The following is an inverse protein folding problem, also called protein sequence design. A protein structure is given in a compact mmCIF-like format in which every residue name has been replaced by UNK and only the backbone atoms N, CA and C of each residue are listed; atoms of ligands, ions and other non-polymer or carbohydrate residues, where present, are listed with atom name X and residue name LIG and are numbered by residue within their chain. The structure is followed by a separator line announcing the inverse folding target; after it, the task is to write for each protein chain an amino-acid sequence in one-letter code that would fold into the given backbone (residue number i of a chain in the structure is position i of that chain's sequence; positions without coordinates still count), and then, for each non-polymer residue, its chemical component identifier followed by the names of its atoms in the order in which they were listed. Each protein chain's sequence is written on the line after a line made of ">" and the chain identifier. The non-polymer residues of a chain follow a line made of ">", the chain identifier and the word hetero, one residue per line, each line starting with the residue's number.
data_IF_720989237603
#
_entry.id   IF_720989237603
#
_cell.length_a   1.000
_cell.length_b   1.000
_cell.length_c   1.000
_cell.angle_alpha   90.00
_cell.angle_beta   90.00
_cell.angle_gamma   90.00
#
_symmetry.space_group_name_H-M   'P 1'
#
loop_
_entity.id
_entity.type
_entity.pdbx_description
1 polymer ?
#
# COMPACT_ATOMS: atom_id res chain seq x y z
N UNK A 1 5.08 -10.05 -18.27
CA UNK A 1 4.06 -10.49 -19.12
C UNK A 1 3.37 -8.82 -18.89
N UNK A 2 3.35 -8.21 -20.12
CA UNK A 2 2.43 -6.90 -20.10
C UNK A 2 0.98 -7.54 -20.83
N UNK A 3 0.21 -7.16 -20.12
CA UNK A 3 -1.14 -6.99 -20.09
C UNK A 3 -1.82 -6.85 -18.69
N UNK A 4 -2.34 -5.24 -18.76
CA UNK A 4 -3.97 -4.84 -18.04
C UNK A 4 -2.97 -3.21 -18.48
N UNK A 5 -3.63 -2.91 -19.66
CA UNK A 5 -4.14 -1.66 -19.80
C UNK A 5 -4.88 -0.71 -19.01
N UNK A 6 -4.52 -0.02 -18.03
CA UNK A 6 -4.78 0.58 -17.17
C UNK A 6 -6.24 1.94 -18.33
N UNK A 7 -6.65 1.95 -18.02
CA UNK A 7 -7.89 2.98 -18.23
C UNK A 7 -7.73 4.41 -17.78
N UNK A 8 -7.42 4.03 -16.55
CA UNK A 8 -6.62 5.41 -16.08
C UNK A 8 -5.56 5.80 -16.65
N UNK A 9 -5.13 5.27 -17.25
CA UNK A 9 -3.97 6.00 -18.23
C UNK A 9 -4.44 7.16 -19.32
N UNK A 10 -6.10 6.78 -19.67
CA UNK A 10 -6.29 7.71 -20.51
C UNK A 10 -6.72 9.06 -20.19
N UNK A 11 -6.26 9.22 -18.70
CA UNK A 11 -7.25 10.48 -18.19
C UNK A 11 -6.07 11.54 -18.28
N UNK A 12 -5.95 12.25 -18.95
CA UNK A 12 -4.96 13.55 -19.84
C UNK A 12 -4.31 14.43 -18.28
N UNK A 13 -4.99 14.24 -17.46
CA UNK A 13 -4.67 15.14 -16.01
C UNK A 13 -3.70 14.32 -15.38
N UNK A 14 -3.44 12.60 -15.53
CA UNK A 14 -2.90 12.02 -14.19
C UNK A 14 -1.65 11.25 -14.89
N UNK A 15 -2.12 10.46 -16.70
CA UNK A 15 -1.17 10.08 -17.60
C UNK A 15 0.37 11.02 -17.29
N UNK A 16 1.16 12.35 -16.94
CA UNK A 16 2.50 11.55 -17.53
C UNK A 16 3.18 11.79 -16.30
N UNK A 17 2.34 11.60 -15.10
CA UNK A 17 2.70 11.19 -13.94
C UNK A 17 2.76 9.11 -13.47
N UNK A 18 1.70 8.70 -14.29
CA UNK A 18 1.71 7.60 -14.63
C UNK A 18 2.92 6.90 -15.55
N UNK A 19 2.95 7.41 -16.19
CA UNK A 19 4.21 7.03 -17.27
C UNK A 19 5.30 7.19 -16.73
N UNK A 20 5.84 8.43 -15.35
CA UNK A 20 6.93 8.53 -14.73
C UNK A 20 7.40 6.98 -13.86
N UNK A 21 6.07 7.10 -13.04
CA UNK A 21 6.03 6.31 -11.70
C UNK A 21 6.03 4.67 -12.58
N UNK A 22 5.38 4.18 -13.88
CA UNK A 22 5.45 3.07 -14.35
C UNK A 22 7.26 3.00 -14.93
N UNK A 23 8.00 4.31 -15.37
CA UNK A 23 9.34 3.97 -16.02
C UNK A 23 9.66 3.43 -14.74
N UNK A 24 10.14 4.64 -13.29
CA UNK A 24 10.58 4.09 -12.22
C UNK A 24 10.30 2.51 -11.61
N UNK A 25 8.86 2.64 -11.78
CA UNK A 25 8.67 1.32 -10.97
C UNK A 25 9.43 -0.10 -11.67
N UNK A 26 9.44 0.09 -13.28
CA UNK A 26 10.28 -1.39 -14.18
C UNK A 26 11.65 -1.31 -13.97
N UNK A 27 12.38 -0.11 -13.53
CA UNK A 27 13.84 0.43 -13.77
C UNK A 27 14.59 0.23 -12.28
N UNK A 28 13.68 0.65 -10.91
CA UNK A 28 14.19 0.62 -10.08
C UNK A 28 14.55 -0.86 -9.56
N UNK A 29 15.87 -1.06 -8.47
CA UNK A 29 15.72 -2.47 -8.07
C UNK A 29 15.27 -2.17 -6.47
N UNK A 30 14.41 -2.94 -6.45
CA UNK A 30 13.53 -3.00 -5.48
C UNK A 30 14.14 -2.86 -3.37
N UNK A 31 15.10 -3.51 -3.73
CA UNK A 31 15.99 -3.90 -2.30
C UNK A 31 16.17 -3.39 -1.49
N UNK A 32 16.22 -1.71 -1.59
CA UNK A 32 16.80 -0.64 -0.71
C UNK A 32 15.23 0.47 -0.72
N UNK A 33 15.45 0.88 0.76
CA UNK A 33 14.11 2.08 0.84
C UNK A 33 12.88 1.39 0.92
N UNK A 34 11.74 2.30 0.44
CA UNK A 34 11.02 2.42 0.91
C UNK A 34 9.80 2.29 0.08
N UNK A 35 8.98 1.73 -0.63
CA UNK A 35 7.64 1.35 -1.64
C UNK A 35 6.16 0.90 -1.55
N UNK A 36 5.38 1.73 -2.08
CA UNK A 36 4.27 1.73 -2.02
C UNK A 36 3.71 0.70 -3.28
N UNK A 37 3.11 -0.55 -2.61
CA UNK A 37 2.39 -1.27 -3.57
C UNK A 37 1.06 -1.07 -3.39
N UNK A 38 0.58 -0.88 -4.71
CA UNK A 38 -0.90 -1.28 -5.41
C UNK A 38 -1.38 -2.23 -6.16
N UNK A 39 -2.60 -3.37 -5.83
CA UNK A 39 -3.24 -4.33 -6.26
C UNK A 39 -4.69 -4.63 -6.60
N UNK A 40 -4.76 -4.66 -7.48
CA UNK A 40 -6.53 -4.59 -7.58
C UNK A 40 -6.77 -5.87 -6.93
N UNK A 41 -8.15 -5.52 -6.31
CA UNK A 41 -8.79 -7.04 -5.52
C UNK A 41 -8.99 -8.41 -6.06
N UNK A 42 -9.70 -8.13 -7.37
CA UNK A 42 -10.17 -9.29 -8.11
C UNK A 42 -9.62 -9.32 -9.35
N UNK A 43 -8.31 -8.94 -9.69
CA UNK A 43 -7.80 -8.75 -11.17
C UNK A 43 -8.18 -8.31 -12.56
N UNK A 44 -9.65 -7.89 -11.59
CA UNK A 44 -10.55 -6.36 -12.89
C UNK A 44 -9.66 -5.48 -13.10
N UNK A 45 -8.76 -5.08 -13.73
CA UNK A 45 -7.99 -3.88 -14.17
C UNK A 45 -8.78 -2.54 -13.74
N UNK A 46 -9.76 -2.60 -12.91
CA UNK A 46 -10.78 -1.41 -12.54
C UNK A 46 -10.73 -0.85 -10.90
N UNK A 47 -9.54 -0.71 -10.61
CA UNK A 47 -9.58 -0.02 -9.44
C UNK A 47 -9.71 1.28 -9.20
N UNK A 48 -10.96 1.61 -9.06
CA UNK A 48 -11.36 3.31 -9.43
C UNK A 48 -10.95 3.83 -7.89
N UNK A 49 -10.39 5.29 -7.85
CA UNK A 49 -9.98 6.53 -6.65
C UNK A 49 -11.58 6.66 -7.23
N UNK A 50 -12.50 6.60 -6.12
CA UNK A 50 -13.75 6.81 -5.82
C UNK A 50 -13.81 8.14 -5.56
N UNK A 51 -13.13 8.88 -4.38
CA UNK A 51 -13.17 9.61 -3.77
C UNK A 51 -11.77 9.81 -3.08
N UNK A 52 -10.90 10.91 -3.37
CA UNK A 52 -9.83 11.96 -2.49
C UNK A 52 -9.79 11.44 -0.97
N UNK A 53 -8.28 10.30 -1.47
CA UNK A 53 -8.41 9.58 -0.17
C UNK A 53 -8.77 8.55 0.42
N UNK A 54 -9.65 7.87 -0.95
CA UNK A 54 -10.33 6.34 -0.48
C UNK A 54 -10.20 5.85 -2.39
N UNK A 55 -8.91 4.85 -1.80
CA UNK A 55 -9.13 4.38 -3.21
C UNK A 55 -9.51 2.38 -3.04
N UNK A 56 -9.77 2.17 -3.88
CA UNK A 56 -10.57 0.37 -4.12
C UNK A 56 -9.25 -0.21 -4.49
N UNK A 57 -7.97 0.17 -4.42
CA UNK A 57 -7.12 -0.95 -4.29
C UNK A 57 -6.40 -1.50 -2.88
N UNK A 58 -5.78 -2.98 -2.99
CA UNK A 58 -5.21 -3.14 -1.88
C UNK A 58 -4.02 -2.86 -1.49
N UNK A 59 -4.01 -2.23 -0.82
CA UNK A 59 -2.32 -1.21 -0.55
C UNK A 59 -1.16 -2.36 0.27
N UNK A 60 -0.36 -2.61 0.08
CA UNK A 60 1.45 -3.17 0.66
C UNK A 60 2.33 -1.83 0.99
N UNK A 61 3.32 -2.21 1.02
CA UNK A 61 4.47 -1.71 1.60
C UNK A 61 5.68 -2.24 1.87
N UNK A 62 6.58 -1.83 1.09
CA UNK A 62 7.64 -2.50 1.19
C UNK A 62 9.05 -1.80 1.62
N UNK A 63 9.77 -2.32 2.38
CA UNK A 63 10.52 -1.56 3.10
C UNK A 63 12.17 -2.42 3.26
N UNK A 64 13.17 -1.92 2.45
CA UNK A 64 14.24 -2.54 2.37
C UNK A 64 14.34 -4.22 1.40
N UNK A 65 13.21 -4.14 0.70
CA UNK A 65 13.17 -5.61 -0.30
C UNK A 65 12.42 -6.30 0.73
N UNK A 66 11.66 -6.21 1.76
CA UNK A 66 10.46 -7.00 2.56
C UNK A 66 9.16 -6.09 2.68
N UNK A 67 8.34 -7.34 2.00
CA UNK A 67 6.83 -6.63 2.29
C UNK A 67 6.22 -7.16 3.40
N UNK A 68 5.04 -5.68 3.87
CA UNK A 68 4.27 -6.04 4.52
C UNK A 68 3.14 -5.29 4.37
N UNK A 69 1.90 -6.07 4.45
CA UNK A 69 0.73 -6.10 4.14
C UNK A 69 -0.07 -6.89 5.25
N UNK A 70 -1.27 -6.22 5.21
CA UNK A 70 -2.54 -6.63 5.93
C UNK A 70 -3.49 -7.30 5.37
N UNK A 71 -4.11 -8.75 5.05
CA UNK A 71 -4.79 -9.40 3.98
C UNK A 71 -5.63 -9.84 4.96
N UNK A 72 -7.26 -10.48 4.00
CA UNK A 72 -8.46 -10.63 4.89
C UNK A 72 -8.15 -12.05 4.28
N UNK A 73 -8.70 -12.98 5.12
CA UNK A 73 -9.05 -14.22 5.09
C UNK A 73 -10.17 -14.40 3.81
N UNK A 74 -10.10 -14.69 2.43
CA UNK A 74 -11.49 -14.62 1.74
C UNK A 74 -11.91 -16.15 2.10
N UNK A 75 -11.75 -17.31 2.65
CA UNK A 75 -12.30 -18.40 2.75
C UNK A 75 -13.22 -17.60 4.29
N UNK A 76 -13.59 -16.52 4.54
CA UNK A 76 -14.77 -16.69 5.35
C UNK A 76 -15.50 -15.48 5.65
N UNK A 77 -16.45 -15.46 4.68
CA UNK A 77 -17.21 -14.85 4.11
C UNK A 77 -18.12 -13.72 5.41
N UNK A 78 -18.31 -14.15 6.90
CA UNK A 78 -18.68 -13.98 7.57
C UNK A 78 -18.34 -12.75 8.71
N UNK A 79 -17.20 -12.82 8.93
CA UNK A 79 -16.35 -11.58 9.74
C UNK A 79 -14.68 -12.20 9.32
N UNK A 80 -14.15 -11.60 8.31
CA UNK A 80 -12.85 -11.36 7.45
C UNK A 80 -12.18 -10.85 8.93
N UNK A 81 -11.40 -11.66 9.43
CA UNK A 81 -10.04 -11.03 10.16
C UNK A 81 -9.01 -10.99 9.19
N UNK A 82 -8.30 -9.60 9.54
CA UNK A 82 -7.49 -9.24 8.57
C UNK A 82 -6.20 -10.51 9.37
N UNK A 83 -5.24 -10.47 8.22
CA UNK A 83 -3.82 -10.94 8.97
C UNK A 83 -2.97 -10.40 8.42
N UNK A 84 -1.79 -10.14 9.15
CA UNK A 84 -0.63 -9.65 8.75
C UNK A 84 0.26 -10.48 8.21
N UNK A 85 0.79 -10.31 7.15
CA UNK A 85 1.56 -10.72 6.31
C UNK A 85 3.29 -9.89 5.99
N UNK A 86 4.13 -11.02 5.88
CA UNK A 86 5.69 -10.24 5.99
C UNK A 86 6.37 -11.49 4.80
N UNK A 87 6.58 -10.79 3.57
CA UNK A 87 7.08 -11.91 2.94
C UNK A 87 8.04 -11.12 1.81
N UNK A 88 9.77 -11.91 1.42
CA UNK A 88 10.64 -11.57 0.58
C UNK A 88 10.47 -12.18 -1.33
N UNK A 89 9.06 -13.25 -1.24
CA UNK A 89 9.14 -13.74 -2.54
C UNK A 89 8.77 -12.88 -3.64
N UNK A 90 9.27 -12.84 -4.30
CA UNK A 90 9.85 -12.46 -5.52
C UNK A 90 8.51 -11.87 -6.41
N UNK A 91 7.69 -13.37 -6.55
CA UNK A 91 6.24 -13.71 -7.51
C UNK A 91 5.45 -13.25 -7.21
N UNK A 92 5.26 -13.27 -5.46
CA UNK A 92 4.13 -12.45 -4.85
C UNK A 92 4.40 -11.03 -4.74
N UNK A 93 5.69 -10.65 -4.59
CA UNK A 93 5.66 -9.13 -4.64
C UNK A 93 5.56 -8.35 -5.96
N UNK A 94 6.01 -9.69 -7.30
CA UNK A 94 5.51 -8.68 -8.50
C UNK A 94 4.17 -8.90 -9.15
N UNK A 95 2.96 -9.01 -8.13
CA UNK A 95 1.47 -8.81 -8.50
C UNK A 95 1.11 -7.34 -8.23
N UNK A 96 2.34 -6.23 -7.35
CA UNK A 96 1.79 -5.41 -6.70
C UNK A 96 2.49 -4.15 -8.10
N UNK A 97 1.92 -2.90 -8.87
CA UNK A 97 2.33 -2.03 -8.76
C UNK A 97 2.89 -1.12 -7.94
N UNK A 98 4.20 -0.92 -7.82
CA UNK A 98 5.06 -0.19 -6.70
C UNK A 98 5.69 1.22 -7.73
N UNK A 99 5.05 2.09 -6.26
CA UNK A 99 5.72 3.32 -6.41
C UNK A 99 6.23 3.78 -5.33
N UNK A 100 7.90 4.33 -5.64
CA UNK A 100 8.79 4.77 -4.74
C UNK A 100 8.03 5.97 -3.85
N UNK A 101 8.17 5.54 -2.40
CA UNK A 101 7.66 6.99 -1.52
C UNK A 101 9.01 7.19 -1.06
N UNK A 102 9.41 8.83 -0.42
CA UNK A 102 9.96 9.63 -0.37
C UNK A 102 10.94 8.71 0.91
N UNK A 103 11.85 9.22 0.87
CA UNK A 103 13.45 8.76 1.92
C UNK A 103 13.49 7.00 2.33
N UNK A 104 14.15 6.85 3.50
CA UNK A 104 14.96 5.40 3.54
C UNK A 104 14.18 5.15 5.17
N UNK A 105 13.92 4.16 5.62
CA UNK A 105 13.78 3.50 6.93
C UNK A 105 15.03 3.78 7.99
N UNK A 106 14.78 4.62 9.01
CA UNK A 106 15.53 4.60 10.22
C UNK A 106 14.86 3.83 11.38
N UNK A 107 14.01 2.57 10.52
CA UNK A 107 13.72 1.10 11.71
C UNK A 107 14.24 -0.01 11.16
N UNK A 108 15.05 -1.14 11.49
CA UNK A 108 15.37 -2.44 11.57
C UNK A 108 14.00 -3.20 11.09
N UNK A 109 14.36 -4.07 10.64
CA UNK A 109 13.18 -5.33 9.98
C UNK A 109 12.84 -5.36 10.96
N UNK A 110 13.01 -6.00 11.97
CA UNK A 110 12.85 -6.84 13.37
C UNK A 110 11.86 -5.61 14.46
N UNK A 111 12.33 -4.65 14.32
CA UNK A 111 11.54 -3.45 15.09
C UNK A 111 10.15 -2.72 13.98
N UNK A 112 9.91 -3.38 13.10
CA UNK A 112 9.12 -2.93 11.80
C UNK A 112 8.11 -4.33 12.19
N UNK A 113 8.56 -5.64 12.59
CA UNK A 113 7.75 -6.80 12.24
C UNK A 113 7.12 -6.93 14.09
N UNK A 114 7.92 -5.80 15.39
CA UNK A 114 7.31 -6.24 16.34
C UNK A 114 6.14 -4.51 16.53
N UNK A 115 6.56 -3.82 15.65
CA UNK A 115 5.10 -3.01 15.42
C UNK A 115 4.19 -3.21 14.53
N UNK A 116 3.96 -4.22 13.64
CA UNK A 116 3.48 -4.78 12.93
C UNK A 116 2.70 -5.65 13.76
N UNK A 117 2.74 -6.83 14.47
CA UNK A 117 2.39 -7.55 15.46
C UNK A 117 1.81 -6.97 16.63
N UNK A 118 2.23 -5.67 17.24
CA UNK A 118 1.17 -4.92 18.22
C UNK A 118 0.30 -4.42 17.45
N UNK A 119 0.63 -3.31 16.64
CA UNK A 119 -0.56 -2.89 15.64
C UNK A 119 -1.81 -3.83 15.61
N UNK A 120 -1.73 -5.17 14.79
CA UNK A 120 -2.40 -5.79 14.22
C UNK A 120 -3.45 -6.48 15.73
N UNK A 121 -2.53 -6.83 16.95
CA UNK A 121 -3.15 -7.32 18.51
C UNK A 121 -4.49 -6.25 18.52
N UNK A 122 -3.46 -5.02 18.36
CA UNK A 122 -4.43 -3.56 18.96
C UNK A 122 -5.68 -2.98 18.21
N UNK A 123 -5.79 -3.47 16.79
CA UNK A 123 -6.98 -3.09 15.79
C UNK A 123 -7.20 -4.38 15.32
N UNK A 124 -8.79 -4.61 15.18
CA UNK A 124 -10.01 -5.23 14.31
C UNK A 124 -9.29 -5.12 12.98
N UNK A 125 -8.43 -6.00 12.05
CA UNK A 125 -7.83 -5.55 10.54
C UNK A 125 -9.49 -5.86 9.63
N UNK A 126 -9.46 -4.96 9.10
CA UNK A 126 -11.22 -4.74 8.20
C UNK A 126 -10.32 -4.75 6.35
N UNK A 127 -11.47 -5.15 5.92
CA UNK A 127 -10.82 -4.74 3.89
C UNK A 127 -11.42 -3.61 4.11
N UNK A 128 -12.03 -3.17 3.94
CA UNK A 128 -12.73 -1.90 3.43
C UNK A 128 -13.32 -0.75 4.35
N UNK A 129 -13.41 -0.12 5.03
CA UNK A 129 -14.13 0.46 6.32
C UNK A 129 -13.52 1.72 5.73
N UNK A 130 -14.11 2.94 5.45
CA UNK A 130 -14.21 4.40 5.52
C UNK A 130 -13.40 5.03 6.92
N UNK A 131 -12.26 5.36 6.81
CA UNK A 131 -12.35 6.05 8.34
C UNK A 131 -12.17 4.82 9.54
N UNK A 132 -11.36 5.87 10.14
CA UNK A 132 -10.70 4.83 11.82
C UNK A 132 -12.37 4.98 12.34
N UNK A 133 -12.99 3.86 12.12
CA UNK A 133 -14.59 3.55 12.75
C UNK A 133 -13.41 2.51 14.04
N UNK A 134 -14.14 2.84 15.31
CA UNK A 134 -13.60 2.32 16.49
C UNK A 134 -13.03 0.89 16.06
N UNK A 135 -11.40 1.05 16.71
CA UNK A 135 -10.74 -0.16 17.13
C UNK A 135 -10.57 -0.77 15.81
N UNK A 136 -10.96 -0.52 14.73
CA UNK A 136 -10.66 -0.91 13.26
C UNK A 136 -9.22 -0.79 12.42
N UNK A 137 -8.26 -1.21 11.77
CA UNK A 137 -7.61 -0.88 10.71
C UNK A 137 -7.71 -1.20 9.33
N UNK A 138 -7.76 -0.85 8.49
CA UNK A 138 -7.70 -1.00 6.75
C UNK A 138 -5.93 -1.37 6.38
N UNK A 139 -6.23 -1.70 4.99
CA UNK A 139 -4.65 -1.83 4.61
C UNK A 139 -3.92 -0.37 4.20
N UNK A 140 -4.93 0.24 3.97
CA UNK A 140 -4.08 1.73 3.80
C UNK A 140 -3.72 2.92 5.11
N UNK A 141 -4.84 2.59 6.01
CA UNK A 141 -4.00 2.94 7.70
C UNK A 141 -3.15 2.38 8.03
N UNK A 142 -3.02 0.67 8.13
CA UNK A 142 -1.57 -0.05 8.13
C UNK A 142 -0.55 0.77 7.32
N UNK A 143 -0.10 0.79 6.27
CA UNK A 143 0.89 1.66 5.13
C UNK A 143 1.13 2.64 5.83
N UNK A 144 0.35 3.56 5.85
CA UNK A 144 0.12 4.71 6.58
C UNK A 144 1.24 5.16 8.24
N UNK A 145 0.58 4.18 8.85
CA UNK A 145 0.92 3.56 9.79
C UNK A 145 2.57 3.42 10.34
N UNK A 146 2.54 2.18 9.43
CA UNK A 146 4.01 1.33 9.45
C UNK A 146 5.35 2.68 8.34
N UNK A 147 4.40 3.23 7.16
CA UNK A 147 5.31 4.73 6.60
C UNK A 147 5.75 5.28 7.98
N UNK A 148 4.85 5.91 8.95
CA UNK A 148 5.22 6.80 9.89
C UNK A 148 5.88 6.66 10.80
N UNK A 149 5.90 5.31 11.23
CA UNK A 149 6.59 4.55 12.18
C UNK A 149 7.94 4.39 11.35
N UNK A 150 8.30 4.19 9.90
CA UNK A 150 9.94 3.79 9.58
C UNK A 150 10.40 4.96 9.56
N UNK A 151 9.87 5.97 9.24
CA UNK A 151 10.40 7.53 9.01
C UNK A 151 10.59 8.51 10.65
N UNK A 152 9.90 7.84 11.66
CA UNK A 152 9.82 8.45 12.66
C UNK A 152 9.02 9.74 12.22
N UNK A 153 8.05 9.74 11.53
CA UNK A 153 7.21 10.79 11.57
C UNK A 153 5.54 10.59 11.95
N UNK A 154 4.89 11.89 11.87
CA UNK A 154 3.84 11.86 12.31
C UNK A 154 2.75 10.87 11.14
N UNK A 155 1.53 10.17 11.66
CA UNK A 155 1.05 9.39 10.25
C UNK A 155 -0.02 10.57 9.68
N UNK A 156 -0.58 11.71 10.16
CA UNK A 156 -0.69 12.68 9.44
C UNK A 156 0.12 12.92 8.21
N UNK A 157 1.07 13.52 8.60
CA UNK A 157 2.39 13.74 7.41
C UNK A 157 2.38 12.23 6.47
N UNK A 158 2.60 11.36 6.99
CA UNK A 158 2.92 9.98 6.19
C UNK A 158 1.56 9.91 5.16
N UNK A 159 0.22 10.14 5.56
CA UNK A 159 -0.92 10.23 5.04
C UNK A 159 -1.00 10.97 3.70
N UNK A 160 -0.60 11.75 3.88
CA UNK A 160 -0.46 13.41 3.02
C UNK A 160 0.63 12.93 2.04
N UNK A 161 1.97 12.54 2.52
CA UNK A 161 3.19 12.48 1.27
C UNK A 161 2.08 10.54 0.33
N UNK A 162 2.00 9.80 1.12
CA UNK A 162 1.62 8.59 0.62
C UNK A 162 0.24 8.93 -0.31
N UNK A 163 -0.96 9.31 -0.03
CA UNK A 163 -1.98 9.97 -0.81
C UNK A 163 -1.22 10.78 -2.03
N UNK A 164 -0.64 11.66 -2.05
CA UNK A 164 0.40 13.05 -2.84
C UNK A 164 0.91 12.07 -4.16
N UNK A 165 1.91 11.06 -3.50
CA UNK A 165 3.05 10.36 -4.18
C UNK A 165 1.75 8.97 -5.04
N UNK A 166 0.85 8.66 -4.13
CA UNK A 166 -0.14 7.58 -5.48
C UNK A 166 -1.11 8.09 -6.46
N UNK A 167 -1.38 9.14 -6.05
CA UNK A 167 -2.36 9.93 -6.82
C UNK A 167 -3.67 10.02 -6.54
N UNK A 168 -3.78 10.26 -5.16
CA UNK A 168 -5.21 9.75 -4.99
C UNK A 168 -5.79 11.53 -4.15
N UNK A 169 -4.91 12.64 -5.10
CA UNK A 169 -5.62 13.77 -4.62
C UNK A 169 -4.78 14.58 -6.07
N UNK A 170 -5.86 14.77 -6.84
CA UNK A 170 -5.74 15.94 -8.15
C UNK A 170 -5.96 17.40 -7.30
N UNK A 171 -4.44 17.66 -7.98
CA UNK A 171 -4.47 19.00 -8.33
C UNK A 171 -4.81 19.82 -9.34
#
# INVERSE_FOLDING_TARGET
>A
MFNNFDIGVLNPLTWPRRIIINSISALSDREKGIWLGKKSLNNFGIGWTLAPGFDLFHWAIMINGHLYEVTVDENKHAKANGKFITTKDRDYINKFKWIRLIGNSTKTHSELIEKCERSTKAYFLVPYELGMINDKMNCQQFVHMLYAYALNITVLKATCITNIISGNILF
#
